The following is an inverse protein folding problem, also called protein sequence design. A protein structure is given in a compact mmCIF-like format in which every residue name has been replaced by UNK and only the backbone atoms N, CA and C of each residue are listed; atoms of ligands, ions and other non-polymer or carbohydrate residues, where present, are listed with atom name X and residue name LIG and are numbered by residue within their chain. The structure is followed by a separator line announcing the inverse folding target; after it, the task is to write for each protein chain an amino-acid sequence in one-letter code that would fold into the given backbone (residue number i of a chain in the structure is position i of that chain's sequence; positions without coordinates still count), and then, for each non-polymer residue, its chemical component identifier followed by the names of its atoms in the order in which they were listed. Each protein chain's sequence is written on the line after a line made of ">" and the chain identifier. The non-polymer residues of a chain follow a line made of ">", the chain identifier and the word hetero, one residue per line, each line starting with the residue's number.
data_IF_878303729819
#
_entry.id   IF_878303729819
#
_cell.length_a   1.000
_cell.length_b   1.000
_cell.length_c   1.000
_cell.angle_alpha   90.00
_cell.angle_beta   90.00
_cell.angle_gamma   90.00
#
_symmetry.space_group_name_H-M   'P 1'
#
loop_
_entity.id
_entity.type
_entity.pdbx_description
1 polymer ?
#
# COMPACT_ATOMS: atom_id res chain seq x y z
N UNK A 1 -12.35 2.65 -26.39
CA UNK A 1 -11.41 3.63 -25.56
C UNK A 1 -11.43 2.80 -24.27
N UNK A 2 -10.14 2.77 -23.94
CA UNK A 2 -10.33 2.11 -22.82
C UNK A 2 -10.00 2.72 -21.58
N UNK A 3 -10.72 2.55 -20.68
CA UNK A 3 -10.02 3.23 -19.40
C UNK A 3 -9.06 2.73 -18.49
N UNK A 4 -8.04 3.29 -18.53
CA UNK A 4 -7.19 2.82 -17.74
C UNK A 4 -7.36 2.36 -16.37
N UNK A 5 -6.50 1.24 -16.20
CA UNK A 5 -6.38 0.01 -15.16
C UNK A 5 -6.35 0.75 -13.57
N UNK A 6 -6.80 0.85 -12.64
CA UNK A 6 -6.49 1.73 -11.55
C UNK A 6 -4.90 0.77 -11.14
N UNK A 7 -3.95 1.05 -10.62
CA UNK A 7 -2.21 0.39 -10.13
C UNK A 7 -1.95 0.38 -8.91
N UNK A 8 -1.97 -0.90 -8.96
CA UNK A 8 -1.58 -0.77 -7.12
C UNK A 8 -0.45 -1.66 -7.16
N UNK A 9 0.71 -0.71 -6.25
CA UNK A 9 2.23 -1.26 -6.06
C UNK A 9 2.14 -2.29 -4.98
N UNK A 10 2.78 -3.12 -4.95
CA UNK A 10 2.63 -4.55 -3.69
C UNK A 10 4.14 -4.36 -3.75
N UNK A 11 4.67 -3.92 -2.42
CA UNK A 11 6.21 -3.85 -1.65
C UNK A 11 5.99 -5.07 -0.72
N UNK A 12 6.49 -6.18 -1.64
CA UNK A 12 6.78 -7.24 -0.23
C UNK A 12 8.12 -8.37 -0.72
N UNK A 13 8.61 -8.35 0.35
CA UNK A 13 9.67 -9.14 0.52
C UNK A 13 9.68 -11.14 0.23
N UNK A 14 8.66 -11.21 0.19
CA UNK A 14 8.08 -12.78 0.80
C UNK A 14 7.82 -13.03 -0.94
N UNK A 15 8.13 -13.98 -1.92
CA UNK A 15 7.68 -14.48 -3.16
C UNK A 15 5.82 -14.68 -3.05
N UNK A 16 5.87 -15.93 -1.71
CA UNK A 16 4.30 -16.23 -2.00
C UNK A 16 3.53 -15.47 -1.70
N UNK A 17 3.85 -14.42 -0.50
CA UNK A 17 2.82 -13.45 -0.63
C UNK A 17 2.53 -12.40 -1.57
N UNK A 18 3.68 -12.33 -2.31
CA UNK A 18 3.53 -11.57 -3.20
C UNK A 18 2.14 -11.96 -4.23
N UNK A 19 2.69 -13.40 -5.07
CA UNK A 19 2.04 -13.88 -5.77
C UNK A 19 0.14 -14.43 -5.04
N UNK A 20 0.72 -14.17 -3.82
CA UNK A 20 -1.17 -14.46 -3.11
C UNK A 20 -1.81 -12.85 -3.68
N UNK A 21 -1.01 -12.23 -3.70
CA UNK A 21 -1.51 -10.36 -3.23
C UNK A 21 -1.85 -9.90 -4.80
N UNK A 22 -0.97 -10.76 -5.86
CA UNK A 22 -0.92 -10.36 -7.13
C UNK A 22 -2.08 -11.07 -7.78
N UNK A 23 -2.22 -12.13 -7.38
CA UNK A 23 -3.38 -13.23 -7.72
C UNK A 23 -4.99 -11.96 -8.06
N UNK A 24 -5.18 -11.33 -6.36
CA UNK A 24 -5.87 -11.09 -5.64
C UNK A 24 -6.18 -9.63 -6.37
N UNK A 25 -5.38 -9.09 -7.03
CA UNK A 25 -5.13 -7.49 -7.43
C UNK A 25 -5.94 -7.70 -9.08
N UNK A 26 -5.17 -9.19 -9.58
CA UNK A 26 -5.69 -9.10 -10.83
C UNK A 26 -7.01 -9.73 -10.78
N UNK A 27 -7.46 -10.21 -10.24
CA UNK A 27 -8.70 -10.80 -9.75
C UNK A 27 -10.02 -9.69 -9.89
N UNK A 28 -9.04 -8.74 -9.28
CA UNK A 28 -10.26 -7.51 -9.30
C UNK A 28 -10.32 -6.82 -10.55
N UNK A 29 -9.57 -6.83 -11.22
CA UNK A 29 -9.42 -5.96 -12.58
C UNK A 29 -8.28 -5.18 -12.50
N UNK A 30 -7.37 -5.26 -11.83
CA UNK A 30 -6.77 -4.12 -11.31
C UNK A 30 -5.13 -4.38 -12.22
N UNK A 31 -4.12 -3.69 -11.75
CA UNK A 31 -3.13 -3.64 -12.64
C UNK A 31 -1.99 -3.73 -11.68
N UNK A 32 -1.13 -4.92 -11.09
CA UNK A 32 -0.05 -5.38 -10.28
C UNK A 32 1.18 -4.26 -10.52
N UNK A 33 1.74 -3.53 -9.90
CA UNK A 33 3.35 -3.62 -9.61
C UNK A 33 3.87 -3.92 -8.63
N UNK A 34 5.06 -4.27 -8.84
CA UNK A 34 5.44 -5.56 -7.82
C UNK A 34 7.35 -5.11 -7.85
N UNK A 35 7.29 -4.35 -6.13
CA UNK A 35 8.77 -4.24 -5.68
C UNK A 35 9.04 -5.37 -4.42
N UNK A 36 10.34 -5.66 -4.50
CA UNK A 36 10.66 -6.67 -3.16
C UNK A 36 11.67 -5.71 -1.95
N UNK A 37 11.84 -4.55 -2.64
CA UNK A 37 12.75 -3.70 -1.68
C UNK A 37 11.93 -2.39 -1.71
N UNK A 38 12.13 -1.60 -0.45
CA UNK A 38 11.63 -0.10 -0.02
C UNK A 38 12.53 0.79 -1.54
N UNK A 39 13.51 0.56 -1.37
CA UNK A 39 13.88 1.46 -2.67
C UNK A 39 13.35 1.18 -4.27
N UNK A 40 12.95 -0.41 -4.65
CA UNK A 40 12.65 -0.60 -5.29
C UNK A 40 11.28 0.38 -5.77
N UNK A 41 10.16 0.09 -4.30
CA UNK A 41 9.11 0.71 -4.32
C UNK A 41 8.99 1.79 -4.69
N UNK A 42 10.18 2.86 -3.90
CA UNK A 42 9.90 4.33 -4.06
C UNK A 42 10.29 4.17 -5.74
N UNK A 43 11.43 3.91 -6.23
CA UNK A 43 11.67 3.78 -8.05
C UNK A 43 10.24 3.88 -8.61
N UNK A 44 9.50 2.75 -8.23
CA UNK A 44 8.51 2.21 -9.17
C UNK A 44 7.29 3.23 -8.90
N UNK A 45 6.90 3.71 -7.36
CA UNK A 45 5.81 4.70 -7.46
C UNK A 45 6.42 5.77 -8.18
N UNK A 46 7.60 6.32 -8.29
CA UNK A 46 7.92 7.62 -8.97
C UNK A 46 7.96 7.57 -10.93
N UNK A 47 8.39 6.42 -11.04
CA UNK A 47 8.23 5.70 -12.41
C UNK A 47 6.57 5.76 -12.66
N UNK A 48 5.41 5.37 -12.15
CA UNK A 48 4.71 4.67 -12.42
C UNK A 48 3.23 5.37 -11.89
N UNK A 49 3.67 6.29 -10.55
CA UNK A 49 2.04 6.91 -9.54
C UNK A 49 0.96 5.86 -9.78
N UNK A 50 1.29 4.76 -8.57
CA UNK A 50 0.18 3.54 -8.49
C UNK A 50 -0.97 4.85 -7.81
N UNK A 51 -2.06 4.52 -7.33
CA UNK A 51 -3.34 4.53 -7.23
C UNK A 51 -3.67 3.85 -5.95
N UNK A 52 -2.39 2.91 -5.62
CA UNK A 52 -2.90 2.41 -3.94
C UNK A 52 -0.82 1.56 -3.82
N UNK A 53 -0.45 1.35 -2.75
CA UNK A 53 0.44 1.08 -2.16
C UNK A 53 0.33 -0.10 -1.34
N UNK A 54 0.99 -1.07 -1.27
CA UNK A 54 0.37 -2.08 -0.35
C UNK A 54 1.44 -2.31 0.30
N UNK A 55 2.21 -2.23 1.14
CA UNK A 55 3.53 -1.78 1.83
C UNK A 55 3.21 -2.84 3.66
N UNK A 56 4.14 -4.02 2.75
CA UNK A 56 5.18 -5.02 3.90
C UNK A 56 5.88 -3.63 4.81
N UNK A 57 5.61 -3.45 6.27
CA UNK A 57 6.46 -2.80 6.83
C UNK A 57 8.20 -3.98 7.07
N UNK A 58 8.23 -4.84 7.15
CA UNK A 58 9.38 -5.68 7.25
C UNK A 58 9.89 -6.03 6.27
N UNK A 59 10.32 -4.83 5.93
CA UNK A 59 11.39 -4.77 4.40
C UNK A 59 13.03 -5.31 4.53
N UNK A 60 13.59 -5.85 3.66
CA UNK A 60 15.16 -5.97 4.21
C UNK A 60 15.91 -4.61 3.97
N UNK A 61 15.77 -3.89 3.36
CA UNK A 61 16.78 -2.66 3.04
C UNK A 61 16.39 -1.47 3.85
N UNK A 62 15.34 -1.15 4.47
CA UNK A 62 14.92 -0.34 4.98
C UNK A 62 13.52 -1.00 6.25
N UNK A 63 12.96 0.19 7.25
CA UNK A 63 12.33 0.23 7.97
C UNK A 63 10.81 0.24 6.56
N UNK A 64 9.67 -0.03 6.82
CA UNK A 64 8.66 0.34 5.90
C UNK A 64 8.21 1.56 6.35
N UNK A 65 8.25 1.80 7.67
CA UNK A 65 7.87 3.03 8.04
C UNK A 65 8.96 4.31 7.35
N UNK A 66 9.96 4.04 7.28
CA UNK A 66 10.90 4.92 6.81
C UNK A 66 10.57 4.83 5.30
N UNK A 67 10.00 3.78 4.60
CA UNK A 67 9.57 4.62 2.92
C UNK A 67 8.46 5.28 3.14
N UNK A 68 7.47 5.00 4.40
CA UNK A 68 6.86 5.87 4.32
C UNK A 68 6.86 7.25 4.22
N UNK A 69 8.12 7.73 5.10
CA UNK A 69 8.74 8.86 5.26
C UNK A 69 8.93 9.69 3.98
N UNK A 70 9.81 9.07 3.33
CA UNK A 70 10.63 9.18 2.18
C UNK A 70 9.48 8.93 1.06
N UNK A 71 8.38 8.41 1.09
CA UNK A 71 7.39 8.75 -0.07
C UNK A 71 7.15 10.33 0.03
N UNK A 72 6.37 10.05 1.31
CA UNK A 72 5.75 11.70 1.42
C UNK A 72 6.31 12.97 1.52
N UNK A 73 7.63 12.58 0.93
CA UNK A 73 8.86 13.62 0.76
C UNK A 73 8.70 14.06 -0.65
N UNK A 74 8.26 13.42 -1.41
CA UNK A 74 7.90 13.66 -2.79
C UNK A 74 6.82 13.98 -3.38
N UNK A 75 7.12 14.99 -4.35
CA UNK A 75 5.93 15.78 -4.84
C UNK A 75 4.68 14.95 -5.59
N UNK A 76 3.83 14.88 -5.51
CA UNK A 76 2.59 14.05 -6.13
C UNK A 76 2.33 12.42 -5.08
N UNK A 77 3.31 12.24 -4.72
CA UNK A 77 3.25 10.74 -4.26
C UNK A 77 2.89 11.14 -2.72
N UNK A 78 2.86 12.56 -2.24
CA UNK A 78 2.15 11.87 -0.73
C UNK A 78 1.23 11.74 -0.24
N UNK A 79 0.09 12.09 -1.72
CA UNK A 79 -1.39 11.48 -1.83
C UNK A 79 -1.92 10.53 -1.86
N UNK A 80 -0.43 9.54 -2.32
CA UNK A 80 -1.07 8.06 -2.55
C UNK A 80 -1.34 7.45 -1.47
N UNK A 81 -2.73 6.88 -1.30
CA UNK A 81 -2.82 6.13 -0.09
C UNK A 81 -1.90 4.82 -0.10
N UNK A 82 -1.67 4.75 1.65
CA UNK A 82 -0.73 3.28 1.62
C UNK A 82 -1.92 2.38 2.57
N UNK A 83 -1.47 1.16 2.40
CA UNK A 83 -2.63 0.30 3.58
C UNK A 83 -0.95 -0.77 3.96
N UNK A 84 -0.34 -0.69 4.83
CA UNK A 84 0.40 -1.36 5.63
C UNK A 84 0.13 -2.49 5.93
N UNK A 85 1.16 -3.41 5.87
CA UNK A 85 0.79 -5.08 6.07
C UNK A 85 1.84 -5.48 7.22
N UNK A 86 1.52 -6.07 8.32
CA UNK A 86 2.38 -6.63 8.93
C UNK A 86 2.19 -8.12 9.74
N UNK A 87 2.66 -9.20 10.33
CA UNK A 87 2.68 -10.03 11.19
C UNK A 87 2.24 -9.89 12.50
N UNK A 88 2.50 -8.23 12.81
CA UNK A 88 2.92 -7.80 14.38
C UNK A 88 1.32 -7.12 14.42
N UNK A 89 0.39 -7.18 15.18
CA UNK A 89 -0.80 -6.41 15.17
C UNK A 89 -0.48 -5.02 15.80
N UNK A 90 0.60 -5.47 16.74
CA UNK A 90 0.92 -3.98 17.80
C UNK A 90 1.76 -2.99 16.68
N UNK A 91 1.89 -3.49 15.10
CA UNK A 91 2.69 -1.85 14.47
C UNK A 91 1.33 -1.30 13.83
N UNK A 92 0.39 -1.59 14.09
CA UNK A 92 -0.97 -0.59 14.00
C UNK A 92 -0.94 0.82 14.30
N UNK A 93 -1.33 0.81 15.05
CA UNK A 93 -0.78 2.51 15.45
C UNK A 93 0.58 3.13 15.41
N UNK A 94 1.51 2.43 15.12
CA UNK A 94 2.83 2.99 14.49
C UNK A 94 2.14 3.47 13.09
N UNK A 95 2.09 2.56 12.78
CA UNK A 95 1.85 2.34 10.64
C UNK A 95 0.84 4.07 10.95
N UNK A 96 -0.43 4.14 11.27
CA UNK A 96 -1.54 4.53 10.96
C UNK A 96 -0.64 6.30 11.36
N UNK A 97 0.33 6.36 12.72
CA UNK A 97 0.95 7.39 13.43
C UNK A 97 1.87 7.71 12.26
N UNK A 98 2.46 6.91 11.46
CA UNK A 98 3.61 7.26 10.53
C UNK A 98 3.40 7.55 9.21
N UNK A 99 1.46 7.80 8.95
CA UNK A 99 1.60 8.18 7.30
C UNK A 99 0.42 6.95 6.75
N UNK A 100 0.53 5.90 7.38
CA UNK A 100 -0.10 4.99 6.06
C UNK A 100 -1.53 5.02 6.54
N UNK A 101 -2.58 4.84 5.75
CA UNK A 101 -3.94 4.86 5.60
C UNK A 101 -4.49 4.05 6.32
N UNK A 102 -4.05 2.62 6.31
CA UNK A 102 -4.59 1.64 6.74
C UNK A 102 -3.61 0.48 7.16
N UNK A 103 -4.03 -0.48 7.99
CA UNK A 103 -3.48 -1.45 8.17
C UNK A 103 -4.43 -3.26 7.81
N UNK A 104 -3.29 -4.19 7.66
CA UNK A 104 -4.01 -5.12 7.56
C UNK A 104 -2.73 -5.85 8.03
N UNK A 105 -3.39 -6.77 9.22
CA UNK A 105 -2.90 -8.36 10.13
C UNK A 105 -2.44 -9.04 8.96
N UNK A 106 -1.28 -9.88 8.92
CA UNK A 106 -1.01 -10.96 8.30
C UNK A 106 -1.50 -12.45 9.33
N UNK A 107 -2.01 -13.26 8.43
CA UNK A 107 -2.15 -13.56 6.87
C UNK A 107 -3.17 -12.65 6.67
N UNK A 108 -3.02 -11.96 5.54
CA UNK A 108 -4.14 -10.76 5.21
C UNK A 108 -5.34 -12.08 4.52
N UNK A 109 -6.90 -11.59 5.20
CA UNK A 109 -7.83 -11.99 4.61
C UNK A 109 -8.29 -10.70 3.51
N UNK A 110 -8.84 -11.83 2.65
CA UNK A 110 -9.34 -11.41 0.91
C UNK A 110 -10.36 -10.49 1.10
N UNK A 111 -11.23 -11.30 2.09
CA UNK A 111 -12.32 -10.06 2.03
C UNK A 111 -12.08 -8.67 2.57
N UNK A 112 -11.06 -8.63 3.74
CA UNK A 112 -10.01 -7.13 4.29
C UNK A 112 -9.85 -6.33 2.94
N UNK A 113 -9.08 -7.28 2.30
CA UNK A 113 -8.33 -6.88 1.07
C UNK A 113 -8.44 -5.99 0.12
N UNK A 114 -9.72 -6.70 -0.07
CA UNK A 114 -10.92 -6.10 -1.54
C UNK A 114 -11.88 -4.76 -0.89
N UNK A 115 -11.74 -5.04 0.29
CA UNK A 115 -12.61 -4.21 1.22
C UNK A 115 -11.46 -2.75 1.49
N UNK A 116 -10.31 -2.41 1.31
CA UNK A 116 -9.87 -1.34 1.54
C UNK A 116 -9.34 -0.98 0.54
N UNK A 117 -9.07 -1.83 -1.17
CA UNK A 117 -8.98 -1.87 -2.30
C UNK A 117 -10.19 -0.77 -3.09
N UNK A 118 -11.34 -1.07 -2.48
CA UNK A 118 -12.11 -0.63 -2.97
C UNK A 118 -13.02 0.75 -2.32
N UNK A 119 -11.98 0.81 -1.01
CA UNK A 119 -12.41 2.31 -0.46
C UNK A 119 -11.56 3.35 -0.79
N UNK A 120 -11.03 2.84 -1.71
CA UNK A 120 -9.33 4.09 -1.23
C UNK A 120 -9.23 4.43 -3.28
N UNK A 121 -10.38 3.33 -3.54
CA UNK A 121 -10.10 3.37 -5.71
C UNK A 121 -11.58 3.80 -6.00
N UNK A 122 -12.58 3.80 -5.21
CA UNK A 122 -13.88 3.89 -6.03
C UNK A 122 -14.67 4.54 -5.04
N UNK A 123 -14.39 4.81 -3.91
CA UNK A 123 -15.29 5.52 -2.98
C UNK A 123 -15.08 6.79 -2.70
N UNK A 124 -15.91 7.85 -2.23
CA UNK A 124 -15.10 8.94 -2.53
C UNK A 124 -14.39 9.23 -1.37
N UNK A 125 -13.31 10.33 -1.18
CA UNK A 125 -12.37 10.52 -0.65
C UNK A 125 -12.90 11.10 0.71
N UNK A 126 -12.67 10.47 2.14
CA UNK A 126 -13.05 11.03 3.09
C UNK A 126 -11.33 11.59 4.12
N UNK A 127 -11.57 12.16 4.85
CA UNK A 127 -10.58 12.42 5.80
C UNK A 127 -10.62 11.77 6.86
N UNK A 128 -9.11 10.93 7.04
CA UNK A 128 -8.92 9.86 7.82
C UNK A 128 -9.07 10.65 8.88
N UNK A 129 -9.62 10.10 10.47
CA UNK A 129 -9.10 10.02 11.98
C UNK A 129 -8.18 10.59 12.22
N UNK A 130 -7.07 10.01 11.23
CA UNK A 130 -5.58 10.92 12.18
C UNK A 130 -5.50 12.51 11.50
N UNK A 131 -5.78 12.25 10.10
CA UNK A 131 -5.86 14.04 9.51
C UNK A 131 -6.39 14.94 10.43
N UNK A 132 -7.55 14.55 10.69
CA UNK A 132 -8.40 15.26 11.93
C UNK A 132 -8.22 15.45 13.15
N UNK A 133 -7.29 14.90 14.05
CA UNK A 133 -6.76 14.92 14.86
C UNK A 133 -5.38 15.35 14.91
N UNK A 134 -5.11 16.12 14.36
CA UNK A 134 -4.44 17.14 14.07
C UNK A 134 -4.86 18.66 14.58
#
# INVERSE_FOLDING_TARGET
>A
MNASRHKILIIEKQPNYTQLLVKQVLFAGLLPLIAVTGEGGLRKASEHHPDLILLELDLTDMDGLEFVSLLREKPRLEQIPIVAMSIFPYMKNAALYGGCHDFLEKPVKMIDLMGHIRRFLYESPSVSPKRLAR
#
